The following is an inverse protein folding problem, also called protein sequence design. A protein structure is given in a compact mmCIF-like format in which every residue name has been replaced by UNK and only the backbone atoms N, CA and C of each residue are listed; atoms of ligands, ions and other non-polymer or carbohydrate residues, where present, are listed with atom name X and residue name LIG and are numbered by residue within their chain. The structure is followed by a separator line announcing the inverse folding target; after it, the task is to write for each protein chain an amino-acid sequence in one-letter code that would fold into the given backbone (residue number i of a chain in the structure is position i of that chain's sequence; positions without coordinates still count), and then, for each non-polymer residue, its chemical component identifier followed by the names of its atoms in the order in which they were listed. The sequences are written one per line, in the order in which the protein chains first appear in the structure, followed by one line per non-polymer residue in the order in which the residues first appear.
data_IF_687147730763
#
_entry.id   IF_687147730763
#
_cell.length_a   1.000
_cell.length_b   1.000
_cell.length_c   1.000
_cell.angle_alpha   90.00
_cell.angle_beta   90.00
_cell.angle_gamma   90.00
#
_symmetry.space_group_name_H-M   'P 1'
#
loop_
_entity.id
_entity.type
_entity.pdbx_description
1 polymer ?
#
# COMPACT_ATOMS: atom_id res chain seq x y z
N UNK A 1 -3.36 -15.92 -8.86
CA UNK A 1 -4.02 -16.21 -9.09
C UNK A 1 -5.16 -16.34 -8.03
N UNK A 2 -4.87 -16.15 -6.35
CA UNK A 2 -5.87 -15.99 -5.14
C UNK A 2 -6.31 -14.44 -5.68
N UNK A 3 -6.30 -13.56 -5.95
CA UNK A 3 -6.94 -12.07 -6.02
C UNK A 3 -8.12 -11.98 -6.69
N UNK A 4 -7.72 -12.82 -7.59
CA UNK A 4 -8.61 -12.84 -9.60
C UNK A 4 -10.32 -13.03 -9.09
N UNK A 5 -9.86 -14.37 -8.11
CA UNK A 5 -11.29 -15.68 -7.85
C UNK A 5 -11.75 -14.46 -6.57
N UNK A 6 -11.19 -13.94 -5.66
CA UNK A 6 -11.71 -12.99 -4.56
C UNK A 6 -12.81 -12.15 -5.14
N UNK A 7 -11.94 -11.41 -6.28
CA UNK A 7 -13.35 -9.81 -6.74
C UNK A 7 -14.36 -10.81 -7.34
N UNK A 8 -14.24 -12.20 -8.66
CA UNK A 8 -15.13 -12.45 -8.74
C UNK A 8 -16.00 -13.34 -7.74
N UNK A 9 -15.45 -13.83 -6.78
CA UNK A 9 -16.92 -14.31 -5.89
C UNK A 9 -17.36 -13.34 -4.93
N UNK A 10 -16.75 -11.69 -4.59
CA UNK A 10 -17.96 -11.06 -4.69
C UNK A 10 -18.62 -10.26 -5.28
N UNK A 11 -18.84 -10.51 -6.72
CA UNK A 11 -18.89 -10.35 -7.77
C UNK A 11 -19.87 -10.60 -7.90
N UNK A 12 -20.62 -11.66 -7.53
CA UNK A 12 -21.51 -13.06 -7.17
C UNK A 12 -22.56 -12.82 -6.22
N UNK A 13 -21.74 -12.23 -4.91
CA UNK A 13 -22.07 -12.24 -3.61
C UNK A 13 -23.28 -11.26 -3.63
N UNK A 14 -23.01 -9.54 -4.66
CA UNK A 14 -23.30 -9.13 -4.44
C UNK A 14 -24.41 -8.54 -5.50
N UNK A 15 -24.71 -9.78 -6.06
CA UNK A 15 -26.00 -9.74 -6.99
C UNK A 15 -26.56 -10.62 -6.00
N UNK A 16 -26.35 -11.31 -5.44
CA UNK A 16 -27.53 -12.42 -4.02
C UNK A 16 -28.20 -11.27 -3.07
N UNK A 17 -27.08 -9.96 -2.99
CA UNK A 17 -27.91 -9.18 -1.94
C UNK A 17 -28.57 -8.12 -2.51
N UNK A 18 -28.91 -8.16 -3.47
CA UNK A 18 -29.62 -7.13 -4.15
C UNK A 18 -29.26 -5.27 -4.11
N UNK A 19 -27.73 -5.57 -4.52
CA UNK A 19 -27.08 -4.25 -4.22
C UNK A 19 -27.57 -3.42 -6.18
N UNK A 20 -27.41 -2.03 -5.48
CA UNK A 20 -27.37 -1.26 -7.18
C UNK A 20 -26.42 -1.52 -8.02
N UNK A 21 -26.07 -0.93 -9.32
CA UNK A 21 -24.72 -1.15 -9.78
C UNK A 21 -24.01 -0.26 -9.17
N UNK A 22 -24.24 0.69 -8.39
CA UNK A 22 -23.39 1.81 -8.16
C UNK A 22 -22.81 1.09 -6.74
N UNK A 23 -23.72 0.73 -6.01
CA UNK A 23 -23.03 0.28 -4.64
C UNK A 23 -21.97 -0.91 -5.14
N UNK A 24 -22.35 -1.86 -6.12
CA UNK A 24 -21.21 -2.48 -6.41
C UNK A 24 -19.35 -2.00 -6.94
N UNK A 25 -19.93 -0.89 -7.92
CA UNK A 25 -18.92 -0.05 -8.04
C UNK A 25 -18.04 0.16 -6.93
N UNK A 26 -18.83 0.73 -5.79
CA UNK A 26 -17.96 1.39 -4.46
C UNK A 26 -17.15 0.42 -3.93
N UNK A 27 -17.96 -1.11 -3.58
CA UNK A 27 -17.48 -1.86 -3.00
C UNK A 27 -16.13 -2.56 -3.75
N UNK A 28 -16.17 -2.70 -5.32
CA UNK A 28 -14.81 -2.92 -6.05
C UNK A 28 -13.60 -2.21 -5.96
N UNK A 29 -14.38 -0.57 -5.58
CA UNK A 29 -13.16 0.52 -5.76
C UNK A 29 -12.70 0.09 -4.44
N UNK A 30 -13.50 0.26 -3.00
CA UNK A 30 -13.12 0.20 -1.93
C UNK A 30 -11.65 -1.01 -1.59
N UNK A 31 -12.18 -2.34 -2.52
CA UNK A 31 -11.48 -3.54 -2.56
C UNK A 31 -10.19 -3.17 -3.08
N UNK A 32 -9.94 -2.72 -4.59
CA UNK A 32 -8.68 -2.49 -4.81
C UNK A 32 -8.11 -1.19 -3.97
N UNK A 33 -8.82 -0.19 -3.37
CA UNK A 33 -7.92 0.68 -2.99
C UNK A 33 -7.38 -0.17 -1.34
N UNK A 34 -7.74 -0.84 -1.15
CA UNK A 34 -6.98 -1.69 0.39
C UNK A 34 -5.73 -2.86 -0.32
N UNK A 35 -5.93 -3.03 -1.65
CA UNK A 35 -5.05 -3.83 -1.90
C UNK A 35 -3.81 -3.25 -2.17
N UNK A 36 -4.23 -1.50 -3.19
CA UNK A 36 -3.07 -0.96 -3.04
C UNK A 36 -2.56 -0.39 -1.88
N UNK A 37 -3.40 -0.54 -1.07
CA UNK A 37 -2.71 0.75 0.26
C UNK A 37 -1.57 -1.12 0.87
N UNK A 38 -1.75 -2.09 0.83
CA UNK A 38 -1.53 -3.02 1.54
C UNK A 38 -0.18 -3.21 0.68
N UNK A 39 0.10 -3.25 -0.75
CA UNK A 39 0.92 -3.15 -1.58
C UNK A 39 2.11 -1.84 -0.86
N UNK A 40 1.53 -0.50 -0.90
CA UNK A 40 2.39 0.66 -0.81
C UNK A 40 2.82 -0.40 1.26
N UNK A 41 2.29 -0.34 1.95
CA UNK A 41 2.19 -1.07 3.36
C UNK A 41 3.50 -1.11 2.97
N UNK A 42 3.87 -2.77 2.42
CA UNK A 42 4.73 -3.73 2.42
C UNK A 42 6.21 -2.79 1.47
N UNK A 43 5.78 -2.15 0.54
CA UNK A 43 7.19 -1.23 0.14
C UNK A 43 7.28 -0.28 1.30
N UNK A 44 6.98 0.53 2.04
CA UNK A 44 7.09 0.92 3.23
C UNK A 44 8.07 0.52 3.71
N UNK A 45 7.77 -1.00 4.50
CA UNK A 45 8.39 -1.89 5.49
C UNK A 45 9.63 -2.75 4.73
N UNK A 46 9.73 -2.88 3.77
CA UNK A 46 10.64 -3.66 2.75
C UNK A 46 12.05 -2.23 2.85
N UNK A 47 11.54 -1.25 2.50
CA UNK A 47 12.55 -0.25 1.75
C UNK A 47 13.02 0.38 3.26
N UNK A 48 12.55 0.15 4.82
CA UNK A 48 12.85 0.95 5.76
C UNK A 48 13.28 -0.09 6.93
N UNK A 49 13.22 -1.95 6.37
CA UNK A 49 13.86 -2.63 7.38
C UNK A 49 15.01 -2.68 7.92
N UNK A 50 15.72 -2.35 8.90
CA UNK A 50 16.89 -2.90 10.11
C UNK A 50 17.89 -4.11 9.26
N UNK A 51 16.87 -4.97 8.53
CA UNK A 51 17.57 -6.39 8.72
C UNK A 51 18.75 -6.74 8.33
N UNK A 52 18.96 -5.60 6.88
CA UNK A 52 20.19 -5.64 6.48
C UNK A 52 21.08 -4.13 6.54
N UNK A 53 21.91 -3.90 6.66
CA UNK A 53 23.15 -3.16 6.32
C UNK A 53 23.72 -2.41 5.02
N UNK A 54 22.37 -2.51 4.81
CA UNK A 54 22.69 -1.65 2.71
C UNK A 54 21.25 -0.36 2.74
N UNK A 55 21.54 0.22 1.48
CA UNK A 55 20.36 1.05 1.25
C UNK A 55 19.56 0.60 1.06
N UNK A 56 17.86 0.96 1.30
CA UNK A 56 16.42 0.34 0.93
C UNK A 56 16.75 0.00 -1.08
N UNK A 57 16.48 -0.74 -1.04
CA UNK A 57 16.64 -1.58 -2.06
C UNK A 57 15.46 -0.55 -3.36
N UNK A 58 16.00 -0.18 -4.41
CA UNK A 58 15.74 0.42 -5.58
C UNK A 58 14.38 -0.08 -5.80
N UNK A 59 13.81 -1.10 -5.98
CA UNK A 59 12.55 -1.48 -6.10
C UNK A 59 11.59 -0.87 -5.41
N UNK A 60 11.66 -1.05 -4.16
CA UNK A 60 10.84 -0.52 -3.03
C UNK A 60 10.54 1.01 -3.07
N UNK A 61 11.69 1.99 -3.34
CA UNK A 61 11.51 3.31 -3.45
C UNK A 61 11.03 3.47 -5.05
N UNK A 62 11.00 3.13 -5.77
CA UNK A 62 10.62 3.52 -7.17
C UNK A 62 8.84 2.74 -7.58
N UNK A 63 8.47 1.62 -6.49
CA UNK A 63 7.55 1.82 -6.61
C UNK A 63 6.50 2.86 -5.53
N UNK A 64 7.18 2.99 -4.48
CA UNK A 64 6.83 4.62 -3.65
C UNK A 64 6.38 5.39 -4.23
N UNK A 65 8.05 6.02 -5.04
CA UNK A 65 8.17 6.79 -5.99
C UNK A 65 6.68 7.10 -7.46
N UNK A 66 6.67 6.00 -8.26
CA UNK A 66 4.95 5.93 -8.47
C UNK A 66 3.84 6.12 -8.10
N UNK A 67 3.64 6.04 -6.77
CA UNK A 67 2.09 5.79 -6.23
C UNK A 67 2.44 7.70 -5.83
N UNK A 68 3.23 8.40 -5.69
CA UNK A 68 3.39 9.29 -5.51
C UNK A 68 3.23 9.91 -6.83
N UNK A 69 3.40 9.52 -7.89
CA UNK A 69 3.18 9.79 -9.05
C UNK A 69 1.63 9.61 -9.45
N UNK A 70 1.08 9.19 -9.09
CA UNK A 70 -0.25 8.74 -9.76
C UNK A 70 -1.31 9.43 -8.93
N UNK A 71 -1.33 9.94 -7.63
CA UNK A 71 -2.16 10.37 -6.66
C UNK A 71 -1.36 11.17 -5.77
N UNK A 72 -2.38 12.55 -5.46
CA UNK A 72 -1.99 13.65 -4.48
C UNK A 72 -2.76 12.66 -2.99
N UNK A 73 -3.38 11.61 -3.39
CA UNK A 73 -3.72 10.82 -1.88
C UNK A 73 -2.65 9.32 -1.87
N UNK A 74 -2.29 8.78 -2.73
CA UNK A 74 -1.04 7.64 -2.42
C UNK A 74 0.21 8.43 -1.95
N UNK A 75 0.88 9.63 -2.55
CA UNK A 75 1.42 10.65 -2.22
C UNK A 75 1.76 10.61 -0.89
N UNK A 76 0.10 11.21 -0.14
CA UNK A 76 -0.22 11.88 1.20
C UNK A 76 -0.49 10.03 2.45
N UNK A 77 -0.72 9.39 1.69
CA UNK A 77 -0.63 8.00 2.20
C UNK A 77 0.84 7.43 2.57
N UNK A 78 1.58 7.35 1.44
CA UNK A 78 3.14 6.92 1.80
C UNK A 78 3.73 8.03 2.56
N UNK A 79 3.74 9.28 2.68
CA UNK A 79 4.16 9.80 3.47
C UNK A 79 4.20 10.25 4.76
N UNK A 80 2.76 9.05 5.29
CA UNK A 80 2.20 9.56 6.58
C UNK A 80 2.53 8.27 7.36
N UNK A 81 2.80 7.07 5.84
CA UNK A 81 3.50 5.69 6.83
C UNK A 81 4.90 6.74 6.89
N UNK A 82 5.48 6.92 6.14
CA UNK A 82 7.19 6.76 6.56
C UNK A 82 7.40 7.63 7.88
N UNK A 83 6.79 8.98 8.34
CA UNK A 83 6.57 9.74 9.36
C UNK A 83 6.14 8.56 10.48
N UNK A 84 5.28 7.54 10.10
CA UNK A 84 4.95 6.84 11.66
C UNK A 84 6.21 6.24 11.84
N UNK A 85 6.47 5.79 10.64
CA UNK A 85 8.06 4.87 10.69
C UNK A 85 8.94 4.77 11.04
N UNK A 86 9.22 7.16 11.20
CA UNK A 86 10.36 7.33 11.90
C UNK A 86 10.21 7.60 13.22
N UNK A 87 9.24 7.95 13.79
CA UNK A 87 8.50 8.47 14.71
C UNK A 87 8.56 7.35 15.85
N UNK A 88 8.27 5.90 14.85
CA UNK A 88 8.39 4.65 15.96
C UNK A 88 9.92 3.67 15.58
N UNK A 89 10.98 4.83 15.06
CA UNK A 89 11.97 3.81 14.73
C UNK A 89 12.85 3.85 16.38
N UNK A 90 13.32 2.64 16.30
CA UNK A 90 13.71 1.80 17.74
C UNK A 90 15.42 1.77 17.67
N UNK A 91 15.91 1.79 16.26
CA UNK A 91 17.15 1.62 15.74
C UNK A 91 17.55 2.79 14.69
N UNK A 92 18.71 2.83 14.43
CA UNK A 92 19.35 4.16 13.69
C UNK A 92 19.31 3.89 12.22
N UNK A 93 19.18 2.58 12.04
CA UNK A 93 19.03 2.19 10.60
C UNK A 93 18.10 2.25 10.08
N UNK A 94 16.73 1.96 10.58
CA UNK A 94 15.26 2.04 10.04
C UNK A 94 14.91 3.46 10.32
N UNK A 95 16.06 4.26 10.88
CA UNK A 95 15.71 5.70 10.59
C UNK A 95 16.00 6.31 9.84
N UNK A 96 17.36 6.04 9.51
CA UNK A 96 18.38 6.81 8.23
C UNK A 96 17.84 6.06 6.96
N UNK A 97 17.30 5.13 6.77
CA UNK A 97 16.69 4.46 5.99
C UNK A 97 15.57 5.19 5.17
N UNK A 98 14.41 5.29 6.25
CA UNK A 98 13.33 5.78 6.50
C UNK A 98 13.12 7.93 5.75
N UNK A 99 14.19 8.68 6.06
CA UNK A 99 15.14 9.79 5.67
C UNK A 99 15.54 9.44 4.17
N UNK A 100 15.89 8.40 3.89
CA UNK A 100 16.55 8.46 2.39
C UNK A 100 15.42 8.10 1.31
N UNK A 101 13.95 7.39 1.93
CA UNK A 101 13.18 7.05 1.12
C UNK A 101 12.49 8.42 0.75
#
# INVERSE_FOLDING_TARGET
MSEMNSIQAMKQTARTFGLSASERLKVVGHMASRSDTKALDLAVVKATTAGRHTPPKEKHVQALANACQRSGTEASYVIRRLLGRLHDASDWLTACKTLSV
#
